data_IF_643114791999
#
_entry.id   IF_643114791999
#
_cell.length_a   1.000
_cell.length_b   1.000
_cell.length_c   1.000
_cell.angle_alpha   90.00
_cell.angle_beta   90.00
_cell.angle_gamma   90.00
#
_symmetry.space_group_name_H-M   'P 1'
#
loop_
_entity.id
_entity.type
_entity.pdbx_description
1 polymer ?
#
# COMPACT_ATOMS: atom_id res chain seq x y z
N UNK A 1 -9.20 3.96 -20.13
CA UNK A 1 -9.86 2.65 -19.30
C UNK A 1 -9.02 2.18 -18.20
N UNK A 2 -7.41 1.70 -18.84
CA UNK A 2 -6.61 1.22 -17.52
C UNK A 2 -6.35 1.81 -16.70
N UNK A 3 -5.89 3.31 -17.07
CA UNK A 3 -5.68 4.15 -16.21
C UNK A 3 -6.74 4.42 -14.76
N UNK A 4 -7.92 4.52 -15.24
CA UNK A 4 -9.11 4.39 -13.94
C UNK A 4 -9.03 3.10 -13.43
N UNK A 5 -8.98 1.95 -13.52
CA UNK A 5 -8.65 0.77 -13.20
C UNK A 5 -7.82 0.80 -11.61
N UNK A 6 -6.54 1.16 -12.05
CA UNK A 6 -5.68 1.26 -11.47
C UNK A 6 -5.94 2.55 -10.28
N UNK A 7 -6.17 3.49 -10.42
CA UNK A 7 -6.25 4.57 -9.91
C UNK A 7 -7.58 4.12 -9.32
N UNK A 8 -8.82 3.20 -9.09
CA UNK A 8 -9.86 2.92 -8.48
C UNK A 8 -8.41 1.67 -7.79
N UNK A 9 -7.71 0.70 -7.43
CA UNK A 9 -7.15 -0.16 -7.02
C UNK A 9 -6.30 0.51 -6.36
N UNK A 10 -5.70 1.78 -6.32
CA UNK A 10 -4.74 2.13 -5.26
C UNK A 10 -5.44 3.07 -4.36
N UNK A 11 -6.90 3.67 -4.67
CA UNK A 11 -7.91 3.68 -4.23
C UNK A 11 -8.40 2.56 -2.89
N UNK A 12 -8.63 1.89 -3.30
CA UNK A 12 -9.19 0.71 -2.26
C UNK A 12 -7.64 0.43 -1.34
N UNK A 13 -6.69 0.01 -2.11
CA UNK A 13 -5.70 -0.16 -0.94
C UNK A 13 -5.64 1.27 0.12
N UNK A 14 -6.03 2.19 -0.37
CA UNK A 14 -5.80 3.97 0.24
C UNK A 14 -6.49 3.49 1.33
N UNK A 15 -8.15 3.00 1.36
CA UNK A 15 -9.53 3.31 1.93
C UNK A 15 -9.43 1.91 3.43
N UNK A 16 -8.33 0.49 2.70
CA UNK A 16 -8.00 -0.57 3.30
C UNK A 16 -6.89 0.36 4.53
N UNK A 17 -5.92 0.68 3.88
CA UNK A 17 -4.69 1.26 4.67
C UNK A 17 -5.40 2.23 5.42
N UNK A 18 -6.55 3.43 5.25
CA UNK A 18 -7.03 4.09 6.32
C UNK A 18 -7.36 3.36 7.32
N UNK A 19 -8.94 2.43 6.99
CA UNK A 19 -9.25 2.00 8.26
C UNK A 19 -7.95 1.03 9.03
N UNK A 20 -7.08 0.75 8.75
CA UNK A 20 -6.26 0.27 9.92
C UNK A 20 -5.12 1.51 10.09
N UNK A 21 -5.56 2.63 10.22
CA UNK A 21 -4.83 3.73 10.70
C UNK A 21 -4.61 3.67 11.85
N UNK A 22 -5.55 3.36 13.10
CA UNK A 22 -5.51 3.00 14.02
C UNK A 22 -4.61 2.05 14.43
N UNK A 23 -3.92 0.93 14.10
CA UNK A 23 -3.42 0.18 13.86
C UNK A 23 -1.64 0.34 13.81
N UNK A 24 -1.58 1.18 12.49
CA UNK A 24 -0.09 1.88 12.39
C UNK A 24 0.06 2.47 13.18
N UNK A 25 -0.85 3.57 14.16
CA UNK A 25 -0.54 4.87 14.85
C UNK A 25 -0.29 3.80 16.52
N UNK A 26 -0.27 2.86 16.44
CA UNK A 26 0.42 1.80 18.17
C UNK A 26 1.52 1.66 17.66
N UNK A 27 2.53 2.16 18.55
CA UNK A 27 3.76 1.63 19.06
C UNK A 27 4.07 0.04 19.14
N UNK A 28 2.81 -0.51 19.81
CA UNK A 28 3.20 -1.70 20.59
C UNK A 28 3.28 -2.83 19.18
N UNK A 29 3.21 -2.05 17.90
CA UNK A 29 2.98 -3.64 16.92
C UNK A 29 4.52 -3.27 16.30
N UNK A 30 5.18 -3.94 16.30
CA UNK A 30 6.28 -4.43 15.67
C UNK A 30 6.49 -4.37 14.01
N UNK A 31 7.28 -3.25 13.10
CA UNK A 31 7.50 -2.90 12.01
C UNK A 31 7.40 -4.19 11.08
N UNK A 32 8.11 -5.26 11.57
CA UNK A 32 7.96 -6.37 10.17
C UNK A 32 5.97 -6.91 10.46
N UNK A 33 5.34 -7.22 12.15
CA UNK A 33 4.14 -7.83 11.80
C UNK A 33 3.55 -6.46 10.45
N UNK A 34 3.79 -5.24 11.02
CA UNK A 34 3.11 -4.21 10.04
C UNK A 34 3.16 -4.05 8.49
N UNK A 35 4.42 -4.34 7.90
CA UNK A 35 4.80 -5.40 7.01
C UNK A 35 4.43 -6.23 6.34
N UNK A 36 3.73 -7.09 6.99
CA UNK A 36 3.51 -8.19 6.60
C UNK A 36 1.74 -8.06 6.60
N UNK A 37 0.79 -7.31 7.48
CA UNK A 37 -0.36 -7.04 7.15
C UNK A 37 -0.36 -5.87 5.72
N UNK A 38 0.47 -5.28 5.23
CA UNK A 38 0.49 -4.75 4.12
C UNK A 38 1.02 -5.13 3.32
N UNK A 39 1.52 -6.80 3.06
CA UNK A 39 1.99 -7.28 2.15
C UNK A 39 0.41 -8.34 1.99
N UNK A 40 -0.25 -8.39 2.43
CA UNK A 40 -1.24 -9.85 2.73
C UNK A 40 -2.81 -8.66 2.35
N UNK A 41 -2.61 -7.21 2.70
CA UNK A 41 -3.99 -6.28 2.05
C UNK A 41 -3.57 -5.54 0.61
N UNK A 42 -1.92 -5.64 0.39
CA UNK A 42 -1.94 -4.72 -0.88
C UNK A 42 -1.17 -5.52 -1.76
N UNK A 43 -0.11 -6.40 -1.52
CA UNK A 43 -0.15 -7.42 -2.36
C UNK A 43 -0.99 -8.26 -2.73
N UNK A 44 -2.27 -8.67 -2.39
CA UNK A 44 -3.48 -9.57 -2.57
C UNK A 44 -4.26 -8.82 -3.70
N UNK A 45 -4.70 -7.58 -2.82
CA UNK A 45 -5.20 -6.82 -4.47
C UNK A 45 -4.52 -6.76 -5.66
N UNK A 46 -3.44 -6.69 -5.42
CA UNK A 46 -2.54 -6.72 -6.41
C UNK A 46 -2.23 -8.11 -7.32
N UNK A 47 -2.52 -9.24 -6.83
CA UNK A 47 -2.07 -10.26 -7.15
C UNK A 47 -3.34 -10.66 -7.77
N UNK A 48 -4.57 -11.12 -7.35
CA UNK A 48 -5.82 -11.05 -7.36
C UNK A 48 -5.85 -10.78 -9.16
N UNK A 49 -5.36 -9.41 -9.30
CA UNK A 49 -5.88 -8.83 -10.58
C UNK A 49 -4.50 -9.16 -11.41
N UNK A 50 -3.56 -9.44 -11.28
CA UNK A 50 -2.39 -9.39 -12.11
C UNK A 50 -2.63 -10.81 -12.85
N UNK A 51 -3.10 -11.68 -12.31
CA UNK A 51 -4.11 -13.07 -12.54
C UNK A 51 -4.80 -12.62 -13.90
N UNK A 52 -5.71 -11.58 -13.36
CA UNK A 52 -6.82 -11.03 -14.44
C UNK A 52 -6.19 -10.41 -15.53
N UNK A 53 -5.28 -9.46 -15.47
CA UNK A 53 -4.39 -8.20 -16.24
C UNK A 53 -2.98 -8.15 -16.36
N UNK A 54 -2.40 -7.69 -17.55
CA UNK A 54 -1.06 -7.39 -17.84
C UNK A 54 -0.72 -6.14 -17.12
N UNK A 55 -0.29 -6.58 -15.85
CA UNK A 55 0.56 -5.42 -15.16
C UNK A 55 1.65 -4.47 -15.93
N UNK A 56 1.51 -3.34 -16.19
CA UNK A 56 2.79 -2.43 -16.95
C UNK A 56 3.74 -2.26 -15.97
N UNK A 57 4.54 -1.93 -16.06
CA UNK A 57 5.90 -1.09 -15.55
C UNK A 57 5.77 0.06 -14.80
N UNK A 58 4.86 1.11 -15.80
CA UNK A 58 3.85 2.44 -14.78
C UNK A 58 3.29 2.05 -13.60
N UNK A 59 2.86 0.78 -13.37
CA UNK A 59 1.79 0.55 -12.61
C UNK A 59 2.65 0.04 -11.49
N UNK A 60 3.73 -0.53 -11.53
CA UNK A 60 4.75 -1.06 -10.53
C UNK A 60 5.23 0.49 -10.00
N UNK A 61 5.78 1.36 -10.80
CA UNK A 61 6.19 2.46 -10.28
C UNK A 61 5.16 3.33 -9.65
N UNK A 62 3.98 3.21 -9.90
CA UNK A 62 2.65 4.01 -9.11
C UNK A 62 3.49 3.26 -7.31
N UNK A 63 3.08 1.96 -7.77
CA UNK A 63 2.95 0.77 -6.30
C UNK A 63 4.37 1.45 -5.40
N UNK A 64 5.64 1.56 -6.09
CA UNK A 64 6.53 1.53 -5.39
C UNK A 64 6.55 3.23 -4.92
N UNK A 65 5.80 3.94 -5.57
CA UNK A 65 6.08 5.21 -4.62
C UNK A 65 4.58 5.57 -3.76
N UNK A 66 3.79 4.50 -3.43
CA UNK A 66 2.93 4.18 -2.93
C UNK A 66 3.50 3.86 -1.64
N UNK A 67 4.15 2.77 -1.64
CA UNK A 67 5.09 1.63 -1.09
C UNK A 67 6.03 2.47 0.13
N UNK A 68 6.65 3.46 -0.60
CA UNK A 68 7.70 4.20 -0.13
C UNK A 68 7.24 5.28 0.68
N UNK A 69 5.83 6.19 -0.01
CA UNK A 69 5.08 6.97 1.06
C UNK A 69 4.82 6.13 2.37
N UNK A 70 3.37 4.88 2.15
CA UNK A 70 3.31 4.32 2.75
C UNK A 70 4.47 3.45 4.47
N UNK A 71 5.49 3.57 4.15
CA UNK A 71 6.72 2.75 4.72
C UNK A 71 7.18 3.83 6.14
N UNK A 72 7.33 5.37 5.21
CA UNK A 72 7.44 6.26 5.94
C UNK A 72 6.72 6.77 6.43
N UNK A 73 5.08 6.31 6.43
CA UNK A 73 4.44 6.70 7.68
C UNK A 73 4.05 5.89 8.64
N UNK A 74 4.31 4.51 8.38
CA UNK A 74 4.53 3.36 9.32
C UNK A 74 6.09 3.72 10.38
N UNK A 75 7.11 3.89 9.93
CA UNK A 75 8.18 4.63 9.99
C UNK A 75 8.23 5.45 11.09
N UNK A 76 7.36 6.40 11.17
CA UNK A 76 7.35 7.88 11.46
C UNK A 76 8.02 8.48 11.34
N UNK A 77 9.10 8.43 10.29
CA UNK A 77 9.68 9.56 9.48
C UNK A 77 8.84 10.70 9.25
N UNK A 78 8.52 11.72 10.13
CA UNK A 78 8.50 12.86 9.66
C UNK A 78 9.89 13.27 9.49
N UNK A 79 9.74 14.32 8.37
CA UNK A 79 11.06 15.37 8.63
C UNK A 79 10.78 16.21 9.57
N UNK A 80 11.31 16.27 10.54
CA UNK A 80 11.69 17.17 11.60
C UNK A 80 12.23 18.30 11.32
N UNK A 81 11.64 19.15 10.94
CA UNK A 81 12.50 20.37 10.42
C UNK A 81 12.33 21.39 11.38
#
# INVERSE_FOLDING_TARGET
>A
MVYDEISALIQEAQLAFANLRHLWRRRDIRLQTKGRVYCAAVRSVLLYDSETWPVRVGDICRLLVFDYRYFRDIARISWDH
#
